data_IF_400488337973
#
_entry.id   IF_400488337973
#
_cell.length_a   1.000
_cell.length_b   1.000
_cell.length_c   1.000
_cell.angle_alpha   90.00
_cell.angle_beta   90.00
_cell.angle_gamma   90.00
#
_symmetry.space_group_name_H-M   'P 1'
#
loop_
_entity.id
_entity.type
_entity.pdbx_description
1 polymer ?
#
# COMPACT_ATOMS: atom_id res chain seq x y z
N UNK A 1 39.26 10.09 -1.24
CA UNK A 1 38.71 9.43 -0.56
C UNK A 1 36.96 8.95 -0.13
N UNK A 2 36.56 9.30 -1.33
CA UNK A 2 34.72 9.36 -1.30
C UNK A 2 34.03 8.50 -0.36
N UNK A 3 33.53 8.20 1.12
CA UNK A 3 32.49 7.57 1.35
C UNK A 3 31.92 7.16 0.76
N UNK A 4 31.50 5.45 0.29
CA UNK A 4 30.31 4.97 -0.53
C UNK A 4 30.34 4.23 0.86
N UNK A 5 28.74 4.87 1.05
CA UNK A 5 28.59 4.10 2.53
C UNK A 5 27.65 2.97 1.91
N UNK A 6 27.60 1.88 2.69
CA UNK A 6 27.56 0.36 2.39
C UNK A 6 26.11 0.12 2.50
N UNK A 7 25.31 1.27 3.16
CA UNK A 7 24.19 1.16 3.64
C UNK A 7 22.82 1.60 2.75
N UNK A 8 23.23 2.74 1.76
CA UNK A 8 22.77 3.20 0.48
C UNK A 8 21.86 2.04 -0.19
N UNK A 9 22.18 0.99 -0.16
CA UNK A 9 21.35 -0.65 -1.08
C UNK A 9 20.22 -1.53 0.03
N UNK A 10 20.03 -1.14 1.14
CA UNK A 10 18.95 -1.60 2.42
C UNK A 10 17.79 -1.75 2.17
N UNK A 11 17.50 -2.33 1.13
CA UNK A 11 15.75 -3.01 1.12
C UNK A 11 15.31 -2.72 1.97
N UNK A 12 14.58 -2.07 2.28
CA UNK A 12 13.50 -2.26 3.88
C UNK A 12 13.16 -3.58 3.72
N UNK A 13 13.56 -3.93 5.12
CA UNK A 13 13.43 -5.69 5.68
C UNK A 13 11.51 -5.58 5.91
N UNK A 14 10.64 -4.98 5.41
CA UNK A 14 9.10 -4.98 5.66
C UNK A 14 8.70 -5.67 4.68
N UNK A 15 7.27 -6.16 5.41
CA UNK A 15 6.72 -7.13 4.59
C UNK A 15 6.32 -6.35 3.22
N UNK A 16 6.50 -6.70 2.20
CA UNK A 16 6.13 -6.32 1.24
C UNK A 16 7.14 -6.00 -0.37
N UNK A 17 6.74 -5.50 -1.13
CA UNK A 17 7.36 -5.26 -2.36
C UNK A 17 7.50 -3.56 -2.64
N UNK A 18 8.25 -2.82 -3.32
CA UNK A 18 8.01 -1.37 -3.48
C UNK A 18 7.93 -1.59 -5.04
N UNK A 19 7.97 0.07 -5.29
CA UNK A 19 7.53 0.34 -6.74
C UNK A 19 7.49 1.96 -7.16
N UNK A 20 7.84 2.45 -8.24
CA UNK A 20 7.45 3.76 -8.84
C UNK A 20 6.47 3.71 -9.85
N UNK A 21 5.45 4.66 -10.01
CA UNK A 21 4.61 5.05 -11.10
C UNK A 21 4.51 6.69 -11.21
N UNK A 22 4.84 7.36 -12.57
CA UNK A 22 5.78 8.74 -12.46
C UNK A 22 6.36 9.14 -10.95
N UNK A 23 5.34 10.19 -10.28
CA UNK A 23 6.20 10.92 -9.05
C UNK A 23 5.42 9.76 -8.06
N UNK A 24 4.64 9.09 -8.16
CA UNK A 24 4.10 8.12 -6.82
C UNK A 24 5.39 6.91 -6.81
N UNK A 25 5.58 6.96 -4.96
CA UNK A 25 6.11 5.53 -4.82
C UNK A 25 5.25 4.87 -3.98
N UNK A 26 5.38 3.53 -4.50
CA UNK A 26 4.81 2.64 -3.52
C UNK A 26 5.31 2.18 -2.89
N UNK A 27 5.46 1.37 -1.40
CA UNK A 27 5.62 0.75 -0.44
C UNK A 27 4.91 0.32 0.06
N UNK A 28 5.91 -1.22 1.08
CA UNK A 28 5.14 -2.02 1.63
C UNK A 28 3.80 -2.90 1.35
N UNK A 29 3.95 -3.26 -0.31
CA UNK A 29 2.43 -3.88 -1.26
C UNK A 29 2.63 -5.41 -1.14
N UNK A 30 1.65 -5.75 0.32
CA UNK A 30 1.73 -6.98 0.45
C UNK A 30 -0.20 -7.36 0.63
N UNK A 31 -0.35 -8.59 0.42
CA UNK A 31 -1.65 -9.34 0.87
C UNK A 31 -1.47 -9.88 2.38
N UNK A 32 -2.00 -9.38 3.40
CA UNK A 32 -2.66 -9.88 4.27
C UNK A 32 -4.11 -10.82 4.52
N UNK A 33 -3.94 -11.97 4.97
CA UNK A 33 -5.19 -12.68 4.85
C UNK A 33 -4.67 -13.94 6.38
N UNK A 34 -5.48 -14.09 7.04
CA UNK A 34 -5.67 -15.23 8.05
C UNK A 34 -5.49 -16.52 7.72
N UNK A 35 -4.16 -17.01 8.17
CA UNK A 35 -4.27 -18.08 7.62
C UNK A 35 -3.90 -19.55 8.70
N UNK A 36 -5.31 -20.05 8.73
CA UNK A 36 -5.27 -21.20 9.86
C UNK A 36 -5.61 -22.13 9.30
N UNK A 37 -4.64 -23.11 8.17
CA UNK A 37 -4.33 -24.57 7.28
C UNK A 37 -3.31 -23.87 6.67
N UNK A 38 -2.89 -25.09 5.85
CA UNK A 38 -1.51 -25.22 5.19
C UNK A 38 -1.97 -24.15 3.55
N UNK A 39 -2.84 -23.89 3.41
CA UNK A 39 -3.33 -22.69 2.14
C UNK A 39 -4.35 -21.58 3.09
N UNK A 40 -4.27 -20.38 2.60
CA UNK A 40 -5.31 -19.58 2.15
C UNK A 40 -6.85 -20.08 1.14
N UNK A 41 -7.63 -20.54 1.34
CA UNK A 41 -8.36 -20.77 0.69
C UNK A 41 -9.08 -19.86 -0.70
N UNK A 42 -9.80 -19.94 -2.08
CA UNK A 42 -10.67 -18.86 -2.61
C UNK A 42 -11.97 -18.91 -1.22
N UNK A 43 -12.28 -17.24 -1.36
CA UNK A 43 -13.29 -16.82 -1.21
C UNK A 43 -12.84 -16.85 0.92
N UNK A 44 -11.62 -17.02 0.73
CA UNK A 44 -11.14 -16.24 2.16
C UNK A 44 -11.29 -14.56 1.89
N UNK A 45 -11.54 -14.11 3.46
CA UNK A 45 -10.73 -12.78 3.54
C UNK A 45 -9.49 -12.12 3.34
N UNK A 46 -9.11 -11.37 2.53
CA UNK A 46 -7.64 -10.66 2.30
C UNK A 46 -8.19 -9.35 2.16
N UNK A 47 -6.58 -8.61 2.97
CA UNK A 47 -6.67 -7.03 2.62
C UNK A 47 -5.37 -6.80 1.53
N UNK A 48 -5.08 -5.95 0.76
CA UNK A 48 -4.38 -5.46 0.09
C UNK A 48 -3.62 -4.34 0.71
N UNK A 49 -2.04 -4.42 1.32
CA UNK A 49 -1.88 -3.54 2.15
C UNK A 49 -0.80 -2.47 1.34
N UNK A 50 -0.44 -1.41 1.37
CA UNK A 50 0.46 -0.46 0.90
C UNK A 50 0.47 1.06 0.78
N UNK A 51 1.92 1.53 0.94
CA UNK A 51 1.77 3.22 1.08
C UNK A 51 2.28 3.74 -0.59
N UNK A 52 1.20 4.69 -0.76
CA UNK A 52 1.67 5.56 -1.95
C UNK A 52 2.15 6.46 -1.87
N UNK A 53 3.40 7.11 -1.82
CA UNK A 53 3.14 8.61 -1.40
C UNK A 53 3.78 9.40 -2.63
N UNK A 54 3.41 10.85 -2.89
CA UNK A 54 3.55 12.01 -3.92
C UNK A 54 4.60 12.94 -3.65
N UNK A 55 5.73 12.24 -5.03
CA UNK A 55 6.97 12.96 -4.74
C UNK A 55 6.89 14.53 -4.89
N UNK A 56 5.63 14.28 -6.03
CA UNK A 56 5.75 15.62 -6.58
C UNK A 56 5.44 17.21 -5.56
N UNK A 57 5.83 18.27 -6.28
CA UNK A 57 6.33 19.39 -5.63
C UNK A 57 4.68 20.15 -5.25
N UNK A 58 3.58 19.87 -6.38
CA UNK A 58 2.46 20.69 -6.18
C UNK A 58 1.34 19.89 -7.19
N UNK A 59 1.52 18.71 -7.23
CA UNK A 59 0.52 17.99 -8.25
C UNK A 59 -0.10 16.74 -7.50
N UNK A 60 -1.35 17.33 -7.41
CA UNK A 60 -2.20 16.05 -6.41
C UNK A 60 -2.49 14.98 -7.52
N UNK A 61 -2.59 13.47 -6.61
CA UNK A 61 -2.74 12.30 -7.62
C UNK A 61 -3.79 11.69 -6.81
N UNK A 62 -4.57 10.82 -7.57
CA UNK A 62 -5.71 9.92 -7.08
C UNK A 62 -5.75 8.45 -7.49
N UNK A 63 -5.57 7.17 -6.35
CA UNK A 63 -6.08 5.77 -6.63
C UNK A 63 -7.17 5.70 -7.11
N UNK A 64 -7.29 5.27 -8.87
CA UNK A 64 -8.99 5.34 -9.14
C UNK A 64 -9.35 3.92 -8.78
N UNK A 65 -8.15 2.49 -9.01
CA UNK A 65 -8.62 1.22 -9.32
C UNK A 65 -7.20 0.44 -8.95
N UNK A 66 -7.80 -0.83 -8.10
CA UNK A 66 -6.56 -1.78 -8.52
C UNK A 66 -6.77 -3.15 -9.10
N UNK A 67 -5.95 -3.81 -9.56
CA UNK A 67 -6.19 -5.00 -9.80
C UNK A 67 -5.32 -6.27 -9.61
N UNK A 68 -5.75 -7.06 -9.19
CA UNK A 68 -5.06 -8.73 -8.89
C UNK A 68 -5.04 -9.78 -9.52
N UNK A 69 -4.30 -10.81 -9.92
CA UNK A 69 -4.53 -11.66 -10.66
C UNK A 69 -5.07 -12.69 -10.12
N UNK A 70 -4.99 -12.54 -8.34
CA UNK A 70 -5.58 -13.49 -7.46
C UNK A 70 -6.75 -13.55 -6.97
N UNK A 71 -7.35 -12.72 -7.42
CA UNK A 71 -8.90 -12.23 -6.72
C UNK A 71 -9.37 -10.90 -7.08
N UNK A 72 -10.84 -10.44 -6.69
CA UNK A 72 -10.62 -8.78 -6.85
C UNK A 72 -10.41 -7.77 -6.20
N UNK A 73 -10.50 -7.00 -6.11
CA UNK A 73 -9.92 -5.92 -5.11
C UNK A 73 -11.03 -4.98 -5.11
N UNK A 74 -12.02 -4.66 -4.22
CA UNK A 74 -12.75 -3.66 -3.73
C UNK A 74 -12.40 -2.43 -2.86
N UNK A 75 -12.26 -1.60 -3.58
CA UNK A 75 -11.63 0.09 -2.66
C UNK A 75 -12.95 0.58 -1.97
N UNK A 76 -12.39 0.74 -1.45
CA UNK A 76 -13.57 2.03 -0.16
C UNK A 76 -12.77 2.95 0.50
N UNK A 77 -13.30 4.22 1.33
CA UNK A 77 -12.78 5.14 1.40
C UNK A 77 -12.32 6.59 0.63
N UNK A 78 -11.27 6.74 0.52
CA UNK A 78 -10.33 7.92 0.31
C UNK A 78 -9.61 7.31 -1.18
N UNK A 79 -8.82 8.08 -1.47
CA UNK A 79 -7.99 7.60 -2.53
C UNK A 79 -7.10 8.83 -2.92
N UNK A 80 -7.07 9.96 -2.53
CA UNK A 80 -6.56 11.34 -2.85
C UNK A 80 -5.06 10.75 -2.32
N UNK A 81 -3.68 11.13 -3.08
CA UNK A 81 -2.68 11.25 -3.04
C UNK A 81 -2.13 12.86 -3.39
N UNK A 82 -2.36 13.29 -2.24
CA UNK A 82 -1.96 15.35 -2.29
C UNK A 82 -0.50 15.41 -3.04
N UNK A 83 0.08 16.44 -3.10
CA UNK A 83 1.49 16.72 -3.47
C UNK A 83 2.14 16.51 -1.86
N UNK A 84 3.09 15.77 -1.98
CA UNK A 84 4.30 15.67 -0.64
C UNK A 84 3.51 15.15 0.17
N UNK A 85 1.96 14.58 0.03
CA UNK A 85 1.92 13.54 1.02
C UNK A 85 1.52 12.14 0.24
N UNK A 86 0.78 11.87 1.39
CA UNK A 86 0.58 9.83 1.52
C UNK A 86 -0.73 9.10 1.59
N UNK A 87 -0.55 8.27 0.74
CA UNK A 87 -2.19 8.06 0.52
C UNK A 87 -1.68 6.20 1.11
N UNK A 88 -2.23 5.95 3.02
CA UNK A 88 -2.23 4.50 3.05
C UNK A 88 -3.48 3.90 2.55
N UNK A 89 -3.44 2.67 2.34
CA UNK A 89 -3.90 1.58 2.06
C UNK A 89 -4.12 0.11 2.76
N UNK A 90 -5.06 0.11 2.99
CA UNK A 90 -5.47 -1.31 4.14
C UNK A 90 -4.98 -1.12 5.83
N UNK A 91 -5.31 -1.89 6.50
CA UNK A 91 -5.48 -1.51 8.10
C UNK A 91 -4.20 -2.82 8.62
N UNK A 92 -2.93 -2.32 8.76
CA UNK A 92 -2.20 -3.71 9.25
C UNK A 92 -2.67 -3.55 10.80
N UNK A 93 -2.93 -5.45 11.21
CA UNK A 93 -3.55 -5.82 11.86
C UNK A 93 -4.89 -5.42 12.51
N UNK A 94 -5.88 -4.45 11.42
CA UNK A 94 -7.19 -4.33 12.07
C UNK A 94 -7.33 -2.82 12.59
N UNK A 95 -6.27 -2.27 12.78
CA UNK A 95 -6.09 -1.15 13.54
C UNK A 95 -6.49 0.31 12.19
N UNK A 96 -7.65 0.44 12.64
CA UNK A 96 -7.81 1.73 11.83
C UNK A 96 -7.08 2.61 11.34
N UNK A 97 -6.92 2.99 9.95
CA UNK A 97 -5.86 3.92 9.78
C UNK A 97 -6.46 5.23 9.96
N UNK A 98 -6.04 5.73 11.14
CA UNK A 98 -6.15 7.42 11.74
C UNK A 98 -5.30 7.95 11.05
N UNK A 99 -5.16 7.77 10.03
CA UNK A 99 -3.63 8.77 9.61
C UNK A 99 -4.53 10.36 8.82
N UNK A 100 -5.71 10.70 9.05
CA UNK A 100 -6.24 11.99 9.13
C UNK A 100 -5.51 12.86 10.07
N UNK A 101 -4.82 12.22 10.77
CA UNK A 101 -3.96 13.77 11.70
C UNK A 101 -2.88 13.88 11.41
N UNK A 102 -2.49 13.46 10.32
CA UNK A 102 -1.08 13.85 9.16
C UNK A 102 -1.24 15.04 7.95
N UNK A 103 -1.20 16.01 8.27
CA UNK A 103 -1.71 16.87 6.54
C UNK A 103 -0.50 16.33 5.82
N UNK A 104 0.15 16.09 4.81
CA UNK A 104 -0.91 15.79 3.91
C UNK A 104 -1.03 14.33 3.49
N UNK A 105 -1.92 14.03 4.07
CA UNK A 105 -2.68 12.24 4.05
C UNK A 105 -3.90 11.95 4.00
N UNK A 106 -4.23 10.88 3.02
CA UNK A 106 -5.67 10.11 2.70
C UNK A 106 -5.20 8.70 3.54
N UNK A 107 -6.37 7.80 3.63
CA UNK A 107 -6.31 6.96 3.95
C UNK A 107 -8.03 6.27 2.74
N UNK A 108 -7.91 4.98 2.50
CA UNK A 108 -8.43 3.76 2.05
C UNK A 108 -8.39 2.49 2.49
N UNK A 109 -9.50 1.96 2.06
CA UNK A 109 -9.07 0.07 2.52
C UNK A 109 -9.33 -0.87 0.70
N UNK A 110 -8.61 -1.66 0.95
CA UNK A 110 -8.73 -2.38 -0.20
C UNK A 110 -8.89 -3.82 -0.41
N UNK A 111 -10.23 -4.33 -0.15
CA UNK A 111 -10.70 -5.71 0.51
C UNK A 111 -10.35 -6.61 -1.05
N UNK A 112 -9.46 -7.91 -1.11
CA UNK A 112 -9.23 -8.66 -1.86
C UNK A 112 -10.12 -9.97 -1.78
N UNK A 113 -10.88 -10.34 -2.61
CA UNK A 113 -11.43 -11.52 -2.65
C UNK A 113 -10.49 -12.80 -3.63
N UNK A 114 -10.37 -13.34 -2.95
CA UNK A 114 -9.51 -14.94 -3.42
C UNK A 114 -10.18 -15.27 -4.31
N UNK A 115 -9.53 -15.62 -5.52
CA UNK A 115 -10.22 -16.48 -6.36
C UNK A 115 -9.68 -17.65 -7.10
N UNK A 116 -8.65 -17.54 -6.60
CA UNK A 116 -7.65 -19.00 -6.94
C UNK A 116 -6.81 -19.65 -5.42
#
# INVERSE_FOLDING_TARGET
AGQVSQTATQEPAVNGTSGKAGPIVLRNIHISADQTSDYIRPGAEAELIFVAANDSADVNDKLVSVTSDVGTVTLTGGGEIPANGVLVVGSPDGQDTALSAIEPADAAEAQLELTK
#
